data_IF_850982563068
#
_entry.id   IF_850982563068
#
_cell.length_a   1.000
_cell.length_b   1.000
_cell.length_c   1.000
_cell.angle_alpha   90.00
_cell.angle_beta   90.00
_cell.angle_gamma   90.00
#
_symmetry.space_group_name_H-M   'P 1'
#
loop_
_entity.id
_entity.type
_entity.pdbx_description
1 polymer ?
#
# COMPACT_ATOMS: atom_id res chain seq x y z
N UNK A 1 3.51 -7.38 13.31
CA UNK A 1 2.29 -6.77 12.53
C UNK A 1 1.20 -6.84 13.24
N UNK A 2 0.62 -5.51 13.65
CA UNK A 2 -0.84 -5.61 14.06
C UNK A 2 -1.83 -6.42 13.45
N UNK A 3 -2.52 -7.25 14.28
CA UNK A 3 -3.85 -8.19 13.57
C UNK A 3 -5.09 -8.18 14.22
N UNK A 4 -5.83 -7.42 13.33
CA UNK A 4 -7.40 -7.96 13.85
C UNK A 4 -7.86 -8.51 12.68
N UNK A 5 -8.42 -9.55 12.96
CA UNK A 5 -9.43 -10.29 12.24
C UNK A 5 -8.58 -10.50 10.33
N UNK A 6 -9.13 -10.08 9.31
CA UNK A 6 -8.55 -9.84 7.88
C UNK A 6 -7.64 -8.15 8.11
N UNK A 7 -7.68 -7.70 8.83
CA UNK A 7 -6.96 -5.91 8.99
C UNK A 7 -5.80 -6.19 9.29
N UNK A 8 -4.48 -6.22 8.38
CA UNK A 8 -3.27 -6.33 8.54
C UNK A 8 -2.57 -4.72 8.51
N UNK A 9 -1.55 -4.55 9.83
CA UNK A 9 -1.10 -3.19 9.66
C UNK A 9 0.70 -3.14 10.01
N UNK A 10 1.45 -2.76 9.21
CA UNK A 10 2.64 -2.56 9.37
C UNK A 10 3.30 -1.20 9.63
N UNK A 11 3.51 -1.35 11.07
CA UNK A 11 4.02 0.17 11.79
C UNK A 11 5.57 -0.08 11.09
N UNK A 12 6.34 1.18 10.03
CA UNK A 12 7.86 1.15 9.91
C UNK A 12 7.80 2.16 10.39
N UNK A 13 9.56 2.05 11.65
CA UNK A 13 10.59 3.13 11.94
C UNK A 13 12.15 2.97 11.51
N UNK A 14 12.35 4.36 11.10
CA UNK A 14 14.27 3.86 11.10
C UNK A 14 14.76 4.03 12.08
N UNK A 15 16.10 2.65 12.16
CA UNK A 15 17.03 2.87 13.23
C UNK A 15 17.87 3.95 13.27
N UNK A 16 17.97 4.56 12.53
CA UNK A 16 19.35 5.22 12.26
C UNK A 16 18.52 6.96 11.34
N UNK A 17 19.26 7.80 10.67
CA UNK A 17 19.38 8.96 10.60
C UNK A 17 19.33 8.67 8.82
N UNK A 18 20.05 7.81 8.30
CA UNK A 18 20.07 7.44 7.00
C UNK A 18 19.08 6.63 6.18
N UNK A 19 18.25 6.35 6.79
CA UNK A 19 17.00 5.54 6.42
C UNK A 19 16.23 6.29 5.37
N UNK A 20 16.34 5.89 3.86
CA UNK A 20 14.76 6.38 3.18
C UNK A 20 13.62 6.47 3.98
N UNK A 21 13.12 6.05 4.50
CA UNK A 21 12.26 6.37 5.64
C UNK A 21 11.58 7.61 6.18
N UNK A 22 13.28 8.25 6.88
CA UNK A 22 13.11 9.36 6.77
C UNK A 22 12.47 10.17 6.18
N UNK A 23 12.88 10.26 4.94
CA UNK A 23 12.79 11.44 4.17
C UNK A 23 11.22 11.63 3.99
N UNK A 24 10.42 10.37 3.73
CA UNK A 24 9.09 10.50 3.91
C UNK A 24 8.47 11.20 5.51
N UNK A 25 9.05 10.25 6.43
CA UNK A 25 8.38 11.50 7.92
C UNK A 25 8.75 12.62 7.81
N UNK A 26 10.05 13.02 7.43
CA UNK A 26 10.64 14.38 7.37
C UNK A 26 9.16 15.37 6.51
N UNK A 27 8.84 14.80 5.32
CA UNK A 27 8.43 15.66 4.43
C UNK A 27 6.74 15.35 4.31
N UNK A 28 5.84 14.59 5.40
CA UNK A 28 4.46 13.95 5.67
C UNK A 28 4.05 13.66 6.60
N UNK A 29 4.94 13.74 8.05
CA UNK A 29 4.71 13.26 9.69
C UNK A 29 4.47 11.55 9.19
N UNK A 30 4.06 11.23 10.36
CA UNK A 30 3.24 9.45 10.16
C UNK A 30 2.49 9.55 8.98
N UNK A 31 2.24 8.51 8.33
CA UNK A 31 1.59 8.06 7.11
C UNK A 31 1.57 6.89 6.41
N UNK A 32 0.18 6.82 5.22
CA UNK A 32 0.69 5.92 4.63
C UNK A 32 1.61 5.50 3.74
N UNK A 33 2.83 4.41 3.46
CA UNK A 33 3.71 4.69 2.29
C UNK A 33 3.18 3.44 1.60
N UNK A 34 3.15 2.55 2.28
CA UNK A 34 2.47 1.17 0.97
C UNK A 34 1.16 0.58 1.16
N UNK A 35 0.55 0.38 0.27
CA UNK A 35 -0.73 -0.02 0.14
C UNK A 35 -0.79 -1.30 -0.46
N UNK A 36 -0.39 -2.60 0.56
CA UNK A 36 -0.25 -3.96 -0.24
C UNK A 36 -1.36 -4.88 -0.52
N UNK A 37 -1.53 -5.61 -2.12
CA UNK A 37 -2.21 -6.12 -2.49
C UNK A 37 -2.00 -7.35 -2.83
N UNK A 38 -2.55 -8.05 -2.19
CA UNK A 38 -2.36 -9.38 -2.42
C UNK A 38 -3.05 -10.56 -4.20
N UNK A 39 -1.68 -10.89 -4.74
CA UNK A 39 -1.81 -11.32 -6.38
C UNK A 39 -1.59 -12.98 -6.19
N UNK A 40 -1.97 -13.23 -7.16
CA UNK A 40 -1.96 -14.84 -7.79
C UNK A 40 -0.58 -14.91 -8.40
N UNK A 41 0.00 -13.82 -8.86
CA UNK A 41 1.11 -13.61 -9.39
C UNK A 41 1.93 -12.08 -9.52
N UNK A 42 2.83 -11.79 -8.87
CA UNK A 42 3.31 -10.38 -8.49
C UNK A 42 4.06 -10.22 -9.56
N UNK A 43 4.57 -11.27 -10.50
CA UNK A 43 5.24 -10.93 -11.63
C UNK A 43 4.70 -10.20 -13.08
N UNK A 44 3.36 -11.01 -12.85
CA UNK A 44 2.38 -10.72 -14.09
C UNK A 44 2.01 -9.31 -13.70
N UNK A 45 1.40 -9.32 -12.26
CA UNK A 45 0.36 -7.94 -11.89
C UNK A 45 1.88 -6.74 -12.21
N UNK A 46 2.89 -7.12 -11.91
CA UNK A 46 4.21 -5.25 -12.38
C UNK A 46 4.26 -5.41 -13.37
N UNK A 47 4.53 -6.89 -14.43
CA UNK A 47 4.49 -6.56 -16.05
C UNK A 47 3.44 -5.85 -16.71
N UNK A 48 2.25 -6.18 -16.31
CA UNK A 48 1.02 -5.75 -17.07
C UNK A 48 1.25 -4.46 -16.66
N UNK A 49 1.21 -3.66 -14.85
CA UNK A 49 0.64 -2.74 -14.95
C UNK A 49 2.01 -1.50 -15.56
N UNK A 50 3.40 -2.00 -15.68
CA UNK A 50 4.28 -1.18 -15.89
C UNK A 50 4.14 -1.04 -17.69
N UNK A 51 3.85 -2.28 -18.06
CA UNK A 51 3.39 -1.87 -19.42
C UNK A 51 2.30 -0.68 -20.21
N UNK A 52 1.30 -0.65 -18.80
CA UNK A 52 0.43 0.44 -19.29
C UNK A 52 0.82 1.57 -18.23
N UNK A 53 1.63 2.34 -18.47
CA UNK A 53 2.86 2.82 -17.93
C UNK A 53 2.84 3.42 -16.65
N UNK A 54 2.74 2.09 -15.47
CA UNK A 54 2.65 2.97 -14.45
C UNK A 54 4.43 3.03 -14.10
N UNK A 55 5.04 3.89 -13.33
CA UNK A 55 6.36 4.13 -12.88
C UNK A 55 6.57 2.90 -11.57
N UNK A 56 7.37 1.80 -12.09
CA UNK A 56 8.17 1.07 -11.40
C UNK A 56 8.17 1.75 -10.09
N UNK A 57 8.28 1.25 -9.34
CA UNK A 57 8.71 1.41 -7.52
C UNK A 57 9.69 -0.14 -7.14
N UNK A 58 9.65 -1.28 -7.37
CA UNK A 58 10.28 -2.37 -7.21
C UNK A 58 10.01 -3.45 -7.86
N UNK A 59 11.55 -3.65 -8.50
CA UNK A 59 11.11 -4.84 -9.36
C UNK A 59 10.60 -6.36 -8.78
N UNK A 60 10.22 -7.67 -9.58
CA UNK A 60 9.24 -8.64 -8.64
C UNK A 60 11.05 -9.30 -8.54
N UNK A 61 10.89 -9.62 -7.10
CA UNK A 61 12.16 -9.75 -5.80
C UNK A 61 11.35 -11.16 -5.24
N UNK A 62 12.13 -11.71 -5.62
CA UNK A 62 11.80 -13.21 -4.60
C UNK A 62 12.33 -13.17 -2.92
N UNK A 63 12.00 -13.54 -2.22
CA UNK A 63 12.20 -13.50 -0.81
C UNK A 63 11.78 -14.86 0.01
N UNK A 64 12.77 -15.35 0.42
CA UNK A 64 12.89 -17.06 1.09
C UNK A 64 13.64 -17.01 2.24
N UNK A 65 12.30 -18.37 3.45
CA UNK A 65 12.78 -18.74 4.59
C UNK A 65 12.81 -19.74 4.73
N UNK A 66 13.48 -20.68 5.95
CA UNK A 66 12.84 -21.98 6.23
C UNK A 66 11.43 -22.36 6.02
N UNK A 67 10.34 -21.29 5.90
CA UNK A 67 8.72 -21.48 5.65
C UNK A 67 8.33 -21.38 4.24
N UNK A 68 9.22 -21.31 3.22
CA UNK A 68 9.00 -21.40 2.06
C UNK A 68 9.31 -19.82 1.20
N UNK A 69 8.18 -19.55 0.01
CA UNK A 69 8.99 -17.88 -0.92
C UNK A 69 7.93 -16.99 -1.19
N UNK A 70 8.24 -16.08 -0.56
CA UNK A 70 7.11 -14.66 -1.16
C UNK A 70 7.75 -14.49 -2.43
N UNK A 71 6.82 -12.92 -3.61
CA UNK A 71 7.14 -12.65 -4.57
C UNK A 71 6.85 -11.49 -4.22
N UNK A 72 7.31 -10.32 -4.57
CA UNK A 72 7.04 -8.81 -4.52
C UNK A 72 7.58 -8.17 -5.24
N UNK A 73 6.65 -6.97 -5.88
CA UNK A 73 6.46 -6.48 -6.94
C UNK A 73 5.93 -5.03 -6.57
N UNK A 74 6.41 -3.45 -7.14
CA UNK A 74 5.59 -2.56 -7.08
C UNK A 74 5.60 -1.51 -7.77
N UNK A 75 4.32 -0.85 -7.50
CA UNK A 75 4.62 0.92 -8.61
C UNK A 75 4.30 1.87 -7.62
N UNK A 76 4.54 3.04 -8.56
CA UNK A 76 4.22 4.24 -7.27
C UNK A 76 2.63 4.20 -7.96
N UNK A 77 1.94 5.02 -7.07
CA UNK A 77 0.54 5.87 -7.59
C UNK A 77 0.39 7.22 -7.05
N UNK A 78 -0.26 7.71 -6.52
CA UNK A 78 -0.37 9.19 -6.57
C UNK A 78 0.66 9.65 -5.28
N UNK A 79 1.13 10.49 -5.38
CA UNK A 79 2.14 11.19 -4.66
C UNK A 79 3.40 10.41 -4.75
N UNK A 80 3.59 9.78 -3.67
CA UNK A 80 4.90 8.45 -3.33
C UNK A 80 3.95 7.44 -2.36
N UNK A 81 3.11 6.91 -2.81
CA UNK A 81 2.30 6.06 -2.24
C UNK A 81 2.84 5.19 -3.40
N UNK A 82 2.50 3.72 -2.73
CA UNK A 82 3.31 2.65 -3.07
C UNK A 82 2.14 1.62 -3.32
N UNK A 83 1.41 0.92 -4.59
CA UNK A 83 0.60 -0.45 -4.53
C UNK A 83 1.75 -1.37 -4.59
N UNK A 84 2.05 -2.25 -3.44
CA UNK A 84 3.30 -3.56 -3.50
C UNK A 84 2.45 -4.48 -3.92
N UNK A 85 2.36 -5.47 -5.21
CA UNK A 85 1.52 -6.75 -5.12
C UNK A 85 2.50 -7.67 -3.79
N UNK A 86 1.83 -8.62 -3.60
CA UNK A 86 2.59 -9.49 -2.88
C UNK A 86 1.84 -11.05 -3.39
N UNK A 87 2.60 -11.74 -3.69
CA UNK A 87 2.19 -13.19 -3.83
C UNK A 87 3.05 -14.54 -2.94
N UNK A 88 1.51 -15.11 -1.93
CA UNK A 88 2.41 -15.97 -1.06
C UNK A 88 1.61 -17.46 -1.44
N UNK A 89 1.26 -17.56 -2.14
CA UNK A 89 0.84 -18.62 -2.36
C UNK A 89 1.91 -20.20 -1.97
N UNK A 90 2.88 -19.30 -2.07
CA UNK A 90 4.09 -20.59 -1.13
C UNK A 90 4.58 -20.59 -0.14
N UNK A 91 4.27 -19.91 0.64
CA UNK A 91 4.90 -19.29 1.96
C UNK A 91 3.48 -19.20 3.07
N UNK A 92 4.46 -20.75 4.35
CA UNK A 92 3.29 -21.02 5.05
C UNK A 92 3.85 -20.25 6.54
N UNK A 93 4.59 -19.56 6.46
CA UNK A 93 5.38 -18.33 8.05
C UNK A 93 4.37 -17.68 7.93
N UNK A 94 4.61 -16.75 9.36
CA UNK A 94 4.27 -16.10 10.17
C UNK A 94 2.87 -14.91 9.05
N UNK A 95 4.03 -14.22 8.38
CA UNK A 95 4.04 -13.06 7.72
C UNK A 95 4.24 -12.74 6.03
N UNK A 96 5.97 -12.86 6.17
CA UNK A 96 6.90 -12.65 4.95
C UNK A 96 8.21 -13.08 5.99
N UNK A 97 8.84 -13.34 5.10
CA UNK A 97 10.48 -13.73 5.52
C UNK A 97 11.02 -12.58 5.91
N UNK A 98 11.77 -12.95 7.25
CA UNK A 98 12.39 -12.27 8.35
C UNK A 98 11.21 -11.47 9.11
N UNK A 99 10.03 -11.64 9.05
CA UNK A 99 9.32 -11.44 10.34
C UNK A 99 8.72 -12.42 11.23
N UNK A 100 9.47 -12.26 13.01
CA UNK A 100 9.19 -13.12 13.29
C UNK A 100 8.08 -12.68 14.69
N UNK A 101 7.47 -14.10 15.01
CA UNK A 101 6.22 -13.62 16.03
C UNK A 101 6.26 -12.59 17.22
N UNK A 102 5.58 -11.93 17.78
CA UNK A 102 5.66 -11.03 18.86
C UNK A 102 4.13 -11.50 19.64
N UNK A 103 4.20 -11.74 20.83
CA UNK A 103 3.50 -11.81 21.56
C UNK A 103 3.38 -10.97 22.87
N UNK A 104 2.49 -10.16 22.54
CA UNK A 104 2.27 -8.87 23.91
C UNK A 104 1.53 -9.33 24.83
N UNK A 105 1.56 -9.08 25.90
CA UNK A 105 1.43 -8.94 27.45
C UNK A 105 -0.34 -8.46 27.32
N UNK A 106 -0.22 -7.32 26.39
CA UNK A 106 -1.03 -6.57 26.53
C UNK A 106 -2.00 -6.92 25.19
N UNK A 107 -3.61 -7.65 25.28
CA UNK A 107 -4.01 -8.11 24.33
C UNK A 107 -5.70 -8.04 24.98
N UNK A 108 -6.01 -6.67 24.50
CA UNK A 108 -7.64 -6.02 24.46
C UNK A 108 -8.75 -6.92 23.88
N UNK A 109 -10.03 -6.79 24.20
CA UNK A 109 -10.86 -7.15 23.43
C UNK A 109 -10.95 -6.96 22.20
N UNK A 110 -11.43 -7.96 21.06
CA UNK A 110 -11.49 -7.42 19.75
C UNK A 110 -12.88 -5.96 19.49
N UNK A 111 -12.16 -5.11 19.18
CA UNK A 111 -12.99 -3.64 18.55
C UNK A 111 -14.01 -3.85 17.57
N UNK A 112 -14.38 -5.19 16.81
CA UNK A 112 -15.83 -5.68 15.94
C UNK A 112 -14.49 -5.24 14.83
N UNK A 113 -13.66 -4.64 14.21
CA UNK A 113 -13.60 -4.87 13.47
C UNK A 113 -13.09 -5.74 12.35
N UNK A 114 -13.66 -5.56 11.31
CA UNK A 114 -12.94 -7.06 10.35
C UNK A 114 -11.98 -7.03 9.18
N UNK A 115 -12.35 -5.68 8.41
CA UNK A 115 -11.45 -5.53 6.94
C UNK A 115 -11.62 -4.30 6.86
N UNK A 116 -10.50 -4.23 5.76
CA UNK A 116 -10.17 -2.86 5.47
C UNK A 116 -11.36 -2.59 4.12
N UNK A 117 -12.22 -1.55 4.35
CA UNK A 117 -13.84 -1.71 3.43
C UNK A 117 -12.90 -1.14 2.12
N UNK A 118 -12.43 0.74 2.44
CA UNK A 118 -12.07 1.63 0.84
C UNK A 118 -10.44 2.30 2.04
N UNK A 119 -9.86 2.82 1.34
CA UNK A 119 -9.35 3.71 1.33
C UNK A 119 -9.08 5.30 0.59
N UNK A 120 -9.33 6.39 0.70
CA UNK A 120 -9.03 7.13 0.21
C UNK A 120 -7.75 8.55 -0.11
N UNK A 121 -7.46 8.51 -1.41
CA UNK A 121 -6.38 8.82 -1.45
C UNK A 121 -6.95 10.39 -2.19
N UNK A 122 -5.88 11.56 -1.13
CA UNK A 122 -6.22 12.95 -1.51
C UNK A 122 -4.94 13.31 -2.87
N UNK A 123 -5.71 13.72 -3.88
CA UNK A 123 -4.54 14.34 -4.84
C UNK A 123 -4.41 15.92 -4.74
N UNK A 124 -3.47 16.26 -5.84
CA UNK A 124 -3.73 17.41 -6.27
C UNK A 124 -4.62 18.59 -6.79
N UNK A 125 -4.82 19.54 -6.69
CA UNK A 125 -6.12 20.35 -8.11
C UNK A 125 -5.57 19.47 -9.16
N UNK A 126 -7.38 19.67 -9.81
CA UNK A 126 -7.22 18.95 -11.13
C UNK A 126 -6.67 18.14 -11.48
N UNK A 127 -6.73 16.85 -9.90
CA UNK A 127 -5.68 15.50 -10.48
C UNK A 127 -6.77 14.28 -10.69
N UNK A 128 -7.74 14.57 -9.81
CA UNK A 128 -8.77 12.98 -9.48
C UNK A 128 -9.29 12.63 -10.93
N UNK A 129 -9.63 13.56 -12.02
CA UNK A 129 -9.57 12.44 -13.15
C UNK A 129 -8.39 12.07 -13.60
N UNK A 130 -6.90 12.19 -13.61
CA UNK A 130 -5.67 11.60 -13.85
C UNK A 130 -5.72 10.53 -13.05
N UNK A 131 -5.75 10.43 -12.06
CA UNK A 131 -5.73 9.15 -10.69
C UNK A 131 -6.72 8.23 -11.36
N UNK A 132 -8.06 8.64 -11.15
CA UNK A 132 -9.00 7.49 -11.99
C UNK A 132 -8.70 6.96 -13.26
N UNK A 133 -8.20 7.64 -14.38
CA UNK A 133 -7.59 7.20 -15.13
C UNK A 133 -6.58 6.15 -14.93
N UNK A 134 -5.31 6.30 -14.08
CA UNK A 134 -4.50 5.72 -14.02
C UNK A 134 -5.06 4.54 -13.09
N UNK A 135 -5.67 4.18 -12.74
CA UNK A 135 -6.77 3.03 -11.64
C UNK A 135 -7.26 1.78 -12.98
N UNK A 136 -8.38 2.84 -14.02
CA UNK A 136 -9.07 2.22 -15.31
C UNK A 136 -7.64 1.52 -16.46
N UNK A 137 -6.94 2.45 -16.55
CA UNK A 137 -6.09 2.37 -17.20
C UNK A 137 -5.21 0.88 -16.92
N UNK A 138 -4.16 1.49 -16.24
CA UNK A 138 -3.01 0.84 -15.60
C UNK A 138 -3.65 -0.57 -14.52
N UNK A 139 -4.20 -0.30 -14.08
CA UNK A 139 -5.40 -1.24 -12.75
C UNK A 139 -6.07 -1.96 -13.32
N UNK A 140 -7.01 -2.20 -14.41
CA UNK A 140 -8.05 -2.32 -15.06
C UNK A 140 -9.32 -2.11 -13.87
N UNK A 141 -9.33 -1.31 -13.35
CA UNK A 141 -10.30 -1.25 -12.06
C UNK A 141 -11.33 -0.30 -12.99
N UNK A 142 -12.96 -0.45 -12.41
CA UNK A 142 -14.14 0.17 -12.98
C UNK A 142 -14.61 1.73 -12.08
N UNK A 143 -14.92 2.38 -12.25
CA UNK A 143 -15.72 3.40 -11.04
C UNK A 143 -16.37 2.90 -10.91
N UNK A 144 -16.69 3.05 -9.49
CA UNK A 144 -17.89 2.29 -8.63
C UNK A 144 -19.09 3.40 -8.71
N UNK A 145 -18.20 4.75 -7.93
CA UNK A 145 -19.17 5.32 -7.58
C UNK A 145 -18.63 7.18 -7.73
N UNK A 146 -19.17 8.26 -8.33
CA UNK A 146 -18.10 9.23 -8.11
C UNK A 146 -19.07 10.36 -7.81
N UNK A 147 -18.71 11.14 -6.76
CA UNK A 147 -19.38 12.37 -5.67
C UNK A 147 -18.47 13.51 -6.26
N UNK A 148 -18.57 14.36 -7.29
CA UNK A 148 -17.42 15.85 -6.80
C UNK A 148 -18.63 16.89 -5.90
N UNK A 149 -17.71 17.35 -5.05
CA UNK A 149 -18.01 18.42 -4.19
C UNK A 149 -16.91 19.54 -4.18
N UNK A 150 -17.35 20.33 -4.88
CA UNK A 150 -16.50 21.66 -4.84
C UNK A 150 -17.04 22.47 -4.18
N UNK A 151 -16.06 22.50 -2.94
CA UNK A 151 -15.93 23.60 -2.03
C UNK A 151 -15.82 24.82 -2.37
N UNK A 152 -17.47 25.70 -2.72
CA UNK A 152 -17.19 26.90 -2.73
C UNK A 152 -17.10 27.32 -1.39
N UNK A 153 -15.74 27.74 -1.38
CA UNK A 153 -15.31 28.78 0.18
C UNK A 153 -14.91 29.93 -0.73
N UNK A 154 -15.55 31.12 -0.96
CA UNK A 154 -15.14 32.00 -1.11
C UNK A 154 -14.27 32.80 -0.27
N UNK A 155 -13.26 33.02 -0.61
CA UNK A 155 -12.27 33.63 0.20
C UNK A 155 -11.66 33.23 1.89
N UNK A 156 -10.60 32.58 1.04
CA UNK A 156 -9.10 32.47 2.36
C UNK A 156 -8.08 32.61 1.54
N UNK A 157 -7.59 34.26 2.08
CA UNK A 157 -6.17 34.75 1.29
C UNK A 157 -5.43 34.43 2.38
N UNK A 158 -3.84 34.12 2.18
CA UNK A 158 -3.06 33.32 2.81
C UNK A 158 -2.99 33.97 4.33
#
# INVERSE_FOLDING_TARGET
MLTQDKIKLVLTTPLNSKSPINEHIVKHGDGVKVVALWVEDARKAYQETTNRGAKSYMEPTVETDEHGEVVRAGIYTYGETVHMFVERKNYNGTFLPGFKAWNSDYNPKPAGLKYIDHMVGNVGWNQMDTWVKFYEDVMGFVTFYRLMISKFIPNIRP
#
